data_IF_770307902230
#
_entry.id   IF_770307902230
#
_cell.length_a   1.000
_cell.length_b   1.000
_cell.length_c   1.000
_cell.angle_alpha   90.00
_cell.angle_beta   90.00
_cell.angle_gamma   90.00
#
_symmetry.space_group_name_H-M   'P 1'
#
loop_
_entity.id
_entity.type
_entity.pdbx_description
1 polymer ?
#
# COMPACT_ATOMS: atom_id res chain seq x y z
N UNK A 1 19.14 13.88 24.87
CA UNK A 1 19.46 12.44 25.67
C UNK A 1 19.13 11.61 25.36
N UNK A 2 19.63 10.01 25.64
CA UNK A 2 18.77 9.04 25.64
C UNK A 2 17.97 8.40 26.19
N UNK A 3 16.63 8.07 25.65
CA UNK A 3 15.81 7.18 26.67
C UNK A 3 15.73 6.01 27.15
N UNK A 4 15.47 5.96 28.31
CA UNK A 4 15.78 4.63 29.02
C UNK A 4 14.21 3.86 29.91
N UNK A 5 14.11 2.68 29.84
CA UNK A 5 13.38 1.59 30.40
C UNK A 5 13.17 2.21 31.57
N UNK A 6 11.92 2.53 32.16
CA UNK A 6 10.81 2.96 33.14
C UNK A 6 11.22 4.81 33.05
N UNK A 7 11.25 5.38 32.10
CA UNK A 7 11.39 6.82 31.91
C UNK A 7 9.97 7.45 32.00
N UNK A 8 9.33 7.81 32.55
CA UNK A 8 8.00 9.04 33.02
C UNK A 8 7.98 9.99 31.58
N UNK A 9 7.15 9.79 30.84
CA UNK A 9 6.56 10.80 29.73
C UNK A 9 5.92 11.02 29.43
N UNK A 10 5.55 12.30 29.12
CA UNK A 10 4.10 13.09 28.79
C UNK A 10 3.88 12.72 27.40
N UNK A 11 2.48 11.96 27.91
CA UNK A 11 1.73 11.84 26.13
C UNK A 11 0.50 12.88 25.61
N UNK A 12 0.81 13.08 24.37
CA UNK A 12 -0.52 13.89 24.06
C UNK A 12 -1.12 12.94 22.84
N UNK A 13 -1.95 13.13 22.25
CA UNK A 13 -2.58 12.64 21.10
C UNK A 13 -2.87 13.69 19.94
N UNK A 14 -1.55 13.17 18.86
CA UNK A 14 -1.72 14.08 17.72
C UNK A 14 -2.88 13.57 16.80
N UNK A 15 -3.44 14.72 16.08
CA UNK A 15 -5.17 14.52 15.20
C UNK A 15 -5.71 14.08 16.00
N UNK A 16 -6.25 13.52 17.67
CA UNK A 16 -6.88 12.94 17.93
C UNK A 16 -6.61 11.20 18.17
N UNK A 17 -6.17 10.73 17.67
CA UNK A 17 -5.56 9.48 17.39
C UNK A 17 -4.45 8.85 17.37
N UNK A 18 -3.24 9.75 17.27
CA UNK A 18 -2.28 9.10 17.42
C UNK A 18 -1.19 9.35 18.48
N UNK A 19 -1.31 8.57 19.67
CA UNK A 19 0.09 9.13 20.90
C UNK A 19 1.10 9.64 20.17
N UNK A 20 1.60 10.58 20.78
CA UNK A 20 3.02 11.13 21.02
C UNK A 20 3.59 11.19 21.84
N UNK A 21 4.84 11.41 22.21
CA UNK A 21 5.37 11.90 23.13
C UNK A 21 5.85 13.22 22.91
N UNK A 22 5.05 13.69 24.18
CA UNK A 22 5.46 15.78 24.32
C UNK A 22 6.53 15.71 25.03
N UNK A 23 7.04 15.18 25.76
CA UNK A 23 8.21 15.35 26.54
C UNK A 23 8.79 14.44 27.52
N UNK A 24 9.80 13.86 27.91
CA UNK A 24 10.57 13.36 28.92
C UNK A 24 10.39 14.13 29.61
N UNK A 25 10.11 13.42 31.28
CA UNK A 25 11.04 14.16 32.39
C UNK A 25 12.35 13.74 32.70
N UNK A 26 12.91 14.62 32.64
CA UNK A 26 14.43 14.90 33.04
C UNK A 26 14.63 13.79 33.96
N UNK A 27 15.94 13.05 33.55
CA UNK A 27 16.24 12.18 35.55
C UNK A 27 17.12 13.81 35.89
N UNK A 28 16.48 13.56 37.48
CA UNK A 28 17.14 14.67 38.23
C UNK A 28 18.36 13.63 38.56
N UNK A 29 19.70 14.68 38.15
CA UNK A 29 20.99 13.86 38.53
C UNK A 29 21.16 13.80 39.91
N UNK A 30 20.76 14.25 40.79
CA UNK A 30 20.62 14.09 42.46
C UNK A 30 19.90 13.33 43.13
N UNK A 31 18.44 12.28 41.76
CA UNK A 31 17.79 11.72 42.76
C UNK A 31 18.25 10.27 42.03
N UNK A 32 19.53 10.14 42.39
CA UNK A 32 20.02 8.86 42.15
C UNK A 32 19.44 7.79 42.10
N UNK A 33 19.02 6.92 41.76
CA UNK A 33 19.04 5.51 41.16
C UNK A 33 18.82 4.81 40.00
N UNK A 34 18.85 5.65 38.89
CA UNK A 34 18.81 4.89 37.54
C UNK A 34 20.34 4.88 36.91
N UNK A 35 21.28 4.33 37.74
CA UNK A 35 22.60 3.82 37.21
C UNK A 35 22.42 2.66 36.26
N UNK A 36 21.28 1.46 36.99
CA UNK A 36 21.04 0.55 36.14
C UNK A 36 19.81 0.26 34.98
N UNK A 37 19.42 1.07 34.75
CA UNK A 37 18.26 0.97 33.95
C UNK A 37 18.74 0.89 32.70
N UNK A 38 18.71 -0.38 31.95
CA UNK A 38 19.15 0.17 30.26
C UNK A 38 18.79 1.33 29.50
N UNK A 39 19.74 1.59 29.25
CA UNK A 39 18.97 2.83 27.60
C UNK A 39 18.45 1.99 26.60
N UNK A 40 17.75 2.60 26.13
CA UNK A 40 16.74 2.22 25.19
C UNK A 40 18.15 2.33 23.72
N UNK A 41 19.12 1.40 23.55
CA UNK A 41 19.77 1.43 22.47
C UNK A 41 19.06 0.81 21.83
N UNK A 42 19.60 1.47 20.19
CA UNK A 42 19.27 1.22 18.52
C UNK A 42 19.43 -0.45 18.62
N UNK A 43 18.54 -0.87 17.95
CA UNK A 43 18.91 -2.21 17.27
C UNK A 43 19.83 -2.21 16.61
N UNK A 44 20.98 -3.27 16.48
CA UNK A 44 22.08 -3.13 15.67
C UNK A 44 21.47 -4.59 14.56
N UNK A 45 20.63 -5.37 14.82
CA UNK A 45 20.00 -6.42 14.28
C UNK A 45 18.96 -6.34 13.91
N UNK A 46 18.66 -6.75 12.90
CA UNK A 46 17.16 -7.13 12.41
C UNK A 46 16.37 -7.96 13.77
N UNK A 47 14.68 -7.57 14.13
CA UNK A 47 14.34 -8.44 15.00
C UNK A 47 13.58 -9.85 14.11
N UNK A 48 13.90 -9.66 12.52
CA UNK A 48 13.10 -10.64 12.00
C UNK A 48 14.03 -11.60 11.28
N UNK A 49 15.27 -11.03 11.08
CA UNK A 49 16.35 -12.13 10.23
C UNK A 49 17.53 -12.03 10.72
N UNK A 50 17.45 -11.30 11.87
CA UNK A 50 19.12 -11.18 12.29
C UNK A 50 20.01 -10.24 11.45
N UNK A 51 19.52 -9.83 10.64
CA UNK A 51 20.86 -9.32 9.35
C UNK A 51 20.71 -7.69 10.12
N UNK A 52 22.03 -6.96 9.19
CA UNK A 52 21.78 -5.69 9.72
C UNK A 52 21.53 -4.93 9.79
N UNK A 53 21.38 -3.81 10.59
CA UNK A 53 20.29 -2.61 9.97
C UNK A 53 20.91 -1.45 9.84
N UNK A 54 20.51 -0.42 9.18
CA UNK A 54 21.28 0.89 9.25
C UNK A 54 19.45 1.83 8.97
N UNK A 55 20.23 2.88 9.57
CA UNK A 55 19.74 4.61 9.57
C UNK A 55 19.43 4.94 7.89
N UNK A 56 18.04 5.32 7.48
CA UNK A 56 17.86 5.84 6.53
C UNK A 56 16.88 7.05 6.64
N UNK A 57 17.38 8.33 6.48
CA UNK A 57 17.22 9.57 5.94
C UNK A 57 15.90 10.04 5.28
N UNK A 58 14.81 10.49 5.47
CA UNK A 58 13.88 10.96 4.41
C UNK A 58 13.07 12.50 4.78
N UNK A 59 13.39 13.23 3.97
CA UNK A 59 13.57 14.79 4.80
C UNK A 59 14.06 14.89 6.01
N UNK A 60 13.41 14.99 6.72
CA UNK A 60 13.41 15.62 8.62
C UNK A 60 13.02 14.35 9.15
N UNK A 61 13.16 13.11 8.33
CA UNK A 61 12.71 11.75 9.44
C UNK A 61 13.79 10.88 9.42
N UNK A 62 13.81 10.35 10.29
CA UNK A 62 14.77 8.93 10.38
C UNK A 62 14.42 7.57 10.66
N UNK A 63 14.81 6.66 9.54
CA UNK A 63 13.92 5.32 9.88
C UNK A 63 15.30 4.15 9.99
N UNK A 64 14.97 3.53 11.31
CA UNK A 64 15.69 2.03 11.21
C UNK A 64 15.39 1.23 10.52
N UNK A 65 15.95 0.64 9.30
CA UNK A 65 15.59 -0.38 8.25
C UNK A 65 16.72 -1.12 7.98
N UNK A 66 15.77 -2.73 8.04
CA UNK A 66 16.66 -3.93 7.72
C UNK A 66 17.66 -3.23 6.18
N UNK A 67 18.76 -4.20 6.38
CA UNK A 67 19.46 -3.93 5.08
C UNK A 67 19.67 -5.14 4.16
N UNK A 68 19.16 -6.52 4.69
CA UNK A 68 18.67 -7.46 3.98
C UNK A 68 17.87 -7.76 3.18
N UNK A 69 18.48 -8.49 1.74
CA UNK A 69 16.97 -7.89 0.63
C UNK A 69 16.02 -9.10 0.97
N UNK A 70 17.06 -10.20 1.76
CA UNK A 70 16.05 -11.59 1.91
C UNK A 70 15.52 -11.70 2.90
N UNK A 71 15.10 -10.32 3.53
CA UNK A 71 14.42 -10.61 4.79
C UNK A 71 13.06 -11.20 4.81
N UNK A 72 12.51 -12.02 5.42
CA UNK A 72 10.76 -12.67 5.24
C UNK A 72 10.30 -10.91 5.94
N UNK A 73 10.50 -10.12 6.34
CA UNK A 73 10.01 -8.83 6.62
C UNK A 73 9.03 -8.55 5.79
N UNK A 74 10.55 -8.23 5.06
CA UNK A 74 9.94 -6.94 3.70
C UNK A 74 9.55 -8.12 3.05
N UNK A 75 9.51 -8.95 2.29
CA UNK A 75 8.45 -9.95 1.69
C UNK A 75 6.88 -10.19 2.29
N UNK A 76 7.22 -10.34 3.40
CA UNK A 76 5.53 -10.27 3.86
C UNK A 76 5.22 -8.84 3.50
N UNK A 77 5.48 -7.77 4.20
CA UNK A 77 5.01 -6.37 3.73
C UNK A 77 4.63 -6.34 2.09
N UNK A 78 5.55 -7.04 1.31
CA UNK A 78 5.47 -6.41 -0.12
C UNK A 78 4.04 -7.14 -0.70
N UNK A 79 3.97 -8.68 -0.28
CA UNK A 79 3.04 -9.52 -0.68
C UNK A 79 1.37 -8.84 0.24
N UNK A 80 1.80 -8.27 1.33
CA UNK A 80 0.32 -7.89 2.30
C UNK A 80 -0.04 -6.87 1.15
N UNK A 81 1.13 -6.02 0.46
CA UNK A 81 1.10 -4.45 0.07
C UNK A 81 0.05 -4.95 -1.51
N UNK A 82 0.50 -6.21 -2.54
CA UNK A 82 0.82 -6.69 -3.45
C UNK A 82 -1.13 -7.08 -3.41
N UNK A 83 -1.62 -7.68 -2.28
CA UNK A 83 -2.65 -8.76 -1.90
C UNK A 83 -3.93 -7.69 -1.73
N UNK A 84 -3.68 -6.84 -1.10
CA UNK A 84 -3.91 -5.48 0.03
C UNK A 84 -5.30 -5.23 -0.93
N UNK A 85 -6.29 -4.06 -0.25
CA UNK A 85 -7.02 -2.91 -1.22
C UNK A 85 -6.15 -2.31 -1.96
N UNK A 86 -4.98 -1.42 -1.77
CA UNK A 86 -4.28 -0.64 -2.67
C UNK A 86 -3.31 -1.61 -3.16
N UNK A 87 -3.62 -2.77 -3.85
CA UNK A 87 -3.18 -3.51 -4.59
C UNK A 87 -3.89 -4.33 -5.69
N UNK A 88 -4.42 -5.50 -5.24
CA UNK A 88 -5.18 -6.84 -6.12
C UNK A 88 -6.02 -6.93 -5.92
N UNK A 89 -6.00 -6.44 -4.20
CA UNK A 89 -7.25 -6.41 -3.36
C UNK A 89 -7.69 -8.41 -3.12
N UNK A 90 -7.38 -9.17 -3.35
CA UNK A 90 -7.09 -10.34 -2.96
C UNK A 90 -7.48 -10.49 -2.02
N UNK A 91 -8.72 -11.13 -1.93
CA UNK A 91 -9.48 -11.59 -0.22
C UNK A 91 -8.89 -12.56 0.30
N UNK A 92 -8.78 -12.58 1.58
CA UNK A 92 -8.75 -14.19 2.73
C UNK A 92 -7.10 -13.66 2.40
N UNK A 93 -6.07 -13.17 1.98
CA UNK A 93 -4.72 -12.94 1.98
C UNK A 93 -4.30 -11.83 3.07
N UNK A 94 -4.90 -12.54 4.00
CA UNK A 94 -4.38 -11.55 5.16
C UNK A 94 -2.83 -11.44 5.55
N UNK A 95 -2.11 -10.56 6.50
CA UNK A 95 -0.40 -10.73 6.61
C UNK A 95 -0.21 -11.68 7.37
N UNK A 96 -1.14 -12.63 8.89
CA UNK A 96 -0.95 -13.61 9.35
C UNK A 96 -1.40 -14.85 8.51
N UNK A 97 -2.20 -14.60 6.81
CA UNK A 97 -1.76 -15.81 6.30
C UNK A 97 -0.99 -16.05 5.52
N UNK A 98 0.06 -14.79 5.03
CA UNK A 98 1.18 -14.78 4.50
C UNK A 98 2.46 -15.05 4.95
N UNK A 99 2.49 -15.11 6.34
CA UNK A 99 3.29 -15.34 7.57
C UNK A 99 3.58 -17.14 7.40
N UNK A 100 2.23 -17.44 7.36
CA UNK A 100 1.96 -19.25 7.62
C UNK A 100 1.92 -19.80 6.16
N UNK A 101 2.14 -18.99 4.89
CA UNK A 101 2.44 -19.56 3.79
C UNK A 101 4.03 -19.76 3.62
N UNK A 102 4.50 -18.92 4.01
CA UNK A 102 5.95 -18.33 3.93
C UNK A 102 6.83 -19.22 4.74
N UNK A 103 6.29 -19.29 5.92
CA UNK A 103 6.56 -20.37 6.89
C UNK A 103 6.33 -21.94 6.40
N UNK A 104 5.60 -21.92 5.30
CA UNK A 104 5.45 -23.41 5.36
C UNK A 104 6.33 -23.48 3.57
N UNK A 105 7.07 -22.49 3.39
CA UNK A 105 8.10 -22.42 1.87
C UNK A 105 7.18 -22.17 1.15
N UNK A 106 6.04 -22.32 1.39
CA UNK A 106 4.60 -22.38 -0.37
C UNK A 106 5.25 -21.04 -0.96
N UNK A 107 5.64 -20.18 -0.51
CA UNK A 107 5.56 -18.42 -0.71
C UNK A 107 6.70 -17.88 -0.94
N UNK A 108 7.59 -17.70 -1.98
CA UNK A 108 8.79 -16.73 -1.71
C UNK A 108 8.21 -15.62 -2.69
N UNK A 109 7.94 -15.19 -3.50
CA UNK A 109 7.87 -14.07 -4.46
C UNK A 109 6.16 -13.93 -5.00
N UNK A 110 5.98 -13.06 -5.77
CA UNK A 110 4.97 -13.03 -6.38
C UNK A 110 3.76 -14.18 -6.63
N UNK A 111 4.87 -14.62 -7.78
CA UNK A 111 4.06 -16.03 -8.30
C UNK A 111 3.70 -17.08 -7.82
N UNK A 112 4.53 -16.96 -6.87
CA UNK A 112 3.92 -18.18 -5.83
C UNK A 112 2.64 -18.04 -5.39
N UNK A 113 1.94 -17.39 -5.33
CA UNK A 113 0.70 -16.64 -4.38
C UNK A 113 0.06 -17.63 -5.47
N UNK A 114 -0.14 -17.51 -7.23
CA UNK A 114 -0.68 -17.87 -8.15
C UNK A 114 -0.85 -19.34 -8.47
N UNK A 115 0.51 -20.42 -7.62
CA UNK A 115 0.88 -21.39 -7.66
C UNK A 115 0.05 -22.19 -6.58
N UNK A 116 -0.43 -21.76 -5.24
CA UNK A 116 -0.98 -22.27 -4.10
C UNK A 116 -1.97 -22.79 -4.03
N UNK A 117 -3.07 -23.16 -5.68
CA UNK A 117 -3.55 -24.47 -5.77
C UNK A 117 -3.02 -25.52 -5.91
N UNK A 118 -1.59 -25.47 -5.49
CA UNK A 118 -0.71 -27.08 -5.81
C UNK A 118 -1.35 -27.59 -4.32
N UNK A 119 -0.89 -26.93 -3.09
CA UNK A 119 -0.93 -27.08 -2.45
C UNK A 119 -2.94 -27.06 -1.37
N UNK A 120 -3.35 -27.50 -2.34
CA UNK A 120 -4.83 -27.06 -1.89
C UNK A 120 -4.58 -28.99 -0.87
N UNK A 121 -4.66 -29.37 -1.16
CA UNK A 121 -4.69 -30.46 -0.22
C UNK A 121 -4.30 -31.46 0.74
N UNK A 122 -3.34 -30.44 0.80
CA UNK A 122 -2.51 -29.92 1.94
C UNK A 122 -2.77 -28.37 3.04
N UNK A 123 -3.13 -27.74 2.61
CA UNK A 123 -3.79 -26.60 3.11
C UNK A 123 -4.67 -26.62 3.94
N UNK A 124 -5.72 -27.37 3.55
CA UNK A 124 -6.33 -27.52 4.39
C UNK A 124 -6.40 -28.51 5.86
N UNK A 125 -5.07 -29.53 5.94
CA UNK A 125 -5.08 -30.23 6.76
C UNK A 125 -4.14 -29.24 8.00
N UNK A 126 -3.62 -28.03 7.55
CA UNK A 126 -3.15 -27.23 8.67
C UNK A 126 -3.98 -26.64 9.58
N UNK A 127 -3.65 -25.96 10.97
CA UNK A 127 -4.43 -25.43 11.80
C UNK A 127 -4.68 -24.05 11.71
N UNK A 128 -6.45 -24.05 11.66
CA UNK A 128 -6.72 -22.81 12.03
C UNK A 128 -7.12 -22.57 10.06
N UNK A 129 -7.22 -23.75 9.27
CA UNK A 129 -7.73 -23.61 7.72
C UNK A 129 -8.61 -24.84 7.31
N UNK A 130 -10.20 -24.82 7.07
CA UNK A 130 -10.65 -25.81 6.79
C UNK A 130 -11.23 -25.15 4.97
N UNK A 131 -11.61 -26.61 4.31
CA UNK A 131 -11.87 -26.80 2.81
C UNK A 131 -12.44 -25.42 2.25
N UNK A 132 -13.86 -25.23 2.55
CA UNK A 132 -14.36 -23.55 2.51
C UNK A 132 -13.94 -22.69 2.49
N UNK A 133 -12.84 -22.17 3.90
CA UNK A 133 -11.64 -21.00 3.47
C UNK A 133 -10.79 -21.35 2.68
N UNK A 134 -9.87 -22.57 2.42
CA UNK A 134 -9.05 -22.76 1.31
C UNK A 134 -9.59 -22.00 0.15
N UNK A 135 -10.63 -22.98 0.03
CA UNK A 135 -11.08 -22.70 -1.77
C UNK A 135 -11.69 -20.77 -1.55
N UNK A 136 -12.31 -20.61 -0.76
CA UNK A 136 -12.41 -19.36 -1.21
C UNK A 136 -11.32 -18.48 -1.30
N UNK A 137 -10.23 -18.24 -0.29
CA UNK A 137 -8.66 -17.78 -1.26
C UNK A 137 -8.54 -17.87 -2.55
N UNK A 138 -8.20 -19.10 -2.46
CA UNK A 138 -7.87 -19.87 -4.24
C UNK A 138 -8.54 -19.28 -5.14
N UNK A 139 -10.09 -19.06 -5.30
CA UNK A 139 -10.98 -18.70 -6.07
C UNK A 139 -10.93 -16.75 -5.91
N UNK A 140 -10.43 -16.40 -4.59
CA UNK A 140 -9.97 -14.88 -4.66
C UNK A 140 -8.82 -14.70 -5.59
N UNK A 141 -7.87 -15.88 -4.95
CA UNK A 141 -6.59 -15.47 -6.35
C UNK A 141 -6.79 -15.40 -7.54
N UNK A 142 -7.88 -16.33 -7.91
CA UNK A 142 -8.11 -16.79 -9.39
C UNK A 142 -8.74 -15.73 -10.28
N UNK A 143 -9.82 -14.95 -9.25
CA UNK A 143 -10.42 -13.77 -9.63
C UNK A 143 -9.44 -12.27 -9.79
N UNK A 144 -7.94 -12.49 -8.48
CA UNK A 144 -7.22 -11.26 -9.02
C UNK A 144 -6.12 -11.48 -9.77
N UNK A 145 -6.30 -12.78 -10.67
CA UNK A 145 -5.53 -12.48 -11.89
C UNK A 145 -5.74 -11.58 -12.74
N UNK A 146 -7.35 -11.63 -13.29
CA UNK A 146 -7.62 -10.26 -14.02
C UNK A 146 -7.64 -8.72 -13.58
N UNK A 147 -7.02 -7.96 -13.77
CA UNK A 147 -6.94 -6.56 -12.87
C UNK A 147 -6.62 -5.53 -14.31
N UNK A 148 -6.89 -4.38 -13.55
CA UNK A 148 -6.21 -2.82 -14.75
C UNK A 148 -5.30 -2.42 -14.30
N UNK A 149 -4.81 -2.01 -15.30
CA UNK A 149 -3.32 -1.76 -15.42
C UNK A 149 -3.10 -0.62 -14.60
N UNK A 150 -3.65 0.51 -13.52
CA UNK A 150 -3.41 1.09 -12.62
C UNK A 150 -3.16 0.42 -10.98
N UNK A 151 -4.04 -0.50 -10.99
CA UNK A 151 -4.01 -1.18 -9.84
C UNK A 151 -2.85 -2.31 -9.44
N UNK A 152 -2.36 -2.82 -10.96
CA UNK A 152 -1.33 -3.26 -10.97
C UNK A 152 -0.24 -2.61 -10.75
N UNK A 153 -0.04 -1.69 -11.53
CA UNK A 153 1.10 -0.46 -11.16
C UNK A 153 1.05 -0.19 -9.35
N UNK A 154 -0.09 -0.18 -8.82
CA UNK A 154 0.20 0.54 -7.88
C UNK A 154 0.28 -1.00 -6.70
N UNK A 155 0.16 -2.03 -7.10
CA UNK A 155 0.65 -3.36 -6.19
C UNK A 155 1.68 -3.55 -6.00
N UNK A 156 3.11 -3.15 -7.14
CA UNK A 156 3.80 -3.63 -6.86
C UNK A 156 5.26 -2.39 -5.99
N UNK A 157 4.56 -1.53 -5.13
CA UNK A 157 4.73 -1.03 -4.15
C UNK A 157 5.96 -0.13 -4.44
N UNK A 158 6.15 0.14 -5.91
CA UNK A 158 7.18 1.28 -5.98
C UNK A 158 7.13 2.45 -5.22
N UNK A 159 8.27 3.06 -4.65
CA UNK A 159 8.37 4.01 -3.78
C UNK A 159 7.45 5.11 -4.25
N UNK A 160 6.64 6.04 -3.28
CA UNK A 160 6.12 7.12 -4.01
C UNK A 160 4.31 6.79 -4.68
N UNK A 161 4.71 6.15 -5.87
CA UNK A 161 3.40 5.35 -6.66
C UNK A 161 2.36 4.17 -6.14
N UNK A 162 1.19 5.29 -5.26
CA UNK A 162 0.13 4.77 -5.09
C UNK A 162 -0.52 4.73 -6.28
N UNK A 163 -2.34 4.08 -5.99
CA UNK A 163 -3.08 4.24 -6.71
C UNK A 163 -3.41 5.70 -7.36
N UNK A 164 -3.16 6.67 -6.68
CA UNK A 164 -3.38 7.79 -7.59
C UNK A 164 -2.62 8.57 -8.26
N UNK A 165 -1.10 8.14 -8.46
CA UNK A 165 -0.46 8.25 -9.18
C UNK A 165 0.01 7.56 -10.30
N UNK A 166 -0.92 6.20 -10.11
CA UNK A 166 -0.86 4.78 -11.14
C UNK A 166 -1.80 5.18 -12.18
N UNK A 167 -2.62 6.05 -11.56
CA UNK A 167 -3.91 6.59 -12.29
C UNK A 167 -3.73 7.69 -13.26
N UNK A 168 -2.85 8.41 -13.04
CA UNK A 168 -2.15 9.74 -13.96
C UNK A 168 -1.28 8.89 -14.81
N UNK A 169 0.00 8.00 -14.24
CA UNK A 169 0.99 6.96 -15.13
C UNK A 169 -0.09 6.78 -16.63
N UNK A 170 -1.55 5.85 -16.62
CA UNK A 170 -2.07 5.07 -16.84
C UNK A 170 -2.71 6.12 -18.10
N UNK A 171 -2.56 7.65 -17.70
CA UNK A 171 -3.10 8.36 -18.54
C UNK A 171 -1.88 8.80 -20.08
N UNK A 172 -0.94 8.63 -19.38
CA UNK A 172 -0.02 8.85 -20.42
C UNK A 172 0.82 7.68 -20.94
N UNK A 173 0.33 6.55 -20.48
CA UNK A 173 1.09 5.13 -20.83
C UNK A 173 -0.16 4.01 -20.92
N UNK A 174 -1.01 4.01 -21.48
CA UNK A 174 -2.06 3.16 -21.03
C UNK A 174 -2.45 1.76 -21.12
N UNK A 175 -0.95 1.27 -21.46
CA UNK A 175 -0.71 -0.25 -21.53
C UNK A 175 0.24 -0.37 -20.09
N UNK A 176 0.50 -1.97 -20.55
CA UNK A 176 2.13 -2.17 -19.55
C UNK A 176 3.13 -1.99 -20.58
N UNK A 177 3.03 -2.43 -21.80
CA UNK A 177 4.23 -2.37 -22.78
C UNK A 177 5.03 -0.74 -22.95
N UNK A 178 3.39 0.18 -22.88
CA UNK A 178 4.22 1.59 -23.43
C UNK A 178 4.80 2.02 -21.99
N UNK A 179 4.28 1.50 -20.71
CA UNK A 179 5.15 1.98 -19.67
C UNK A 179 6.19 1.53 -19.43
N UNK A 180 6.56 0.24 -19.61
CA UNK A 180 7.87 -0.46 -19.67
C UNK A 180 9.26 0.29 -20.78
N UNK A 181 8.52 0.12 -21.81
CA UNK A 181 9.43 0.91 -22.67
C UNK A 181 9.82 2.58 -21.88
N UNK A 182 8.58 3.28 -21.84
CA UNK A 182 8.97 4.43 -21.33
C UNK A 182 9.86 4.51 -19.96
N UNK A 183 10.50 3.22 -18.79
CA UNK A 183 10.94 3.32 -18.26
C UNK A 183 12.06 2.92 -18.87
N UNK A 184 12.12 2.50 -19.52
CA UNK A 184 13.31 1.54 -20.24
C UNK A 184 14.39 2.74 -20.92
N UNK A 185 13.54 3.84 -21.33
CA UNK A 185 13.95 4.66 -22.29
C UNK A 185 14.36 6.17 -21.18
N UNK A 186 14.17 5.99 -19.94
CA UNK A 186 14.63 6.77 -19.14
C UNK A 186 13.22 8.30 -19.56
N UNK A 187 12.00 7.85 -19.56
CA UNK A 187 11.37 8.79 -20.27
C UNK A 187 11.35 9.71 -18.73
N UNK A 188 11.29 11.06 -19.22
CA UNK A 188 10.82 12.11 -18.01
C UNK A 188 9.83 12.20 -17.06
N UNK A 189 9.16 11.15 -16.35
CA UNK A 189 8.05 11.21 -15.52
C UNK A 189 8.01 12.71 -14.70
N UNK A 190 8.73 13.37 -14.34
CA UNK A 190 8.62 14.22 -13.67
C UNK A 190 7.51 15.46 -14.88
N UNK A 191 7.53 14.76 -16.31
CA UNK A 191 6.43 15.43 -17.21
C UNK A 191 5.15 15.38 -17.21
N UNK A 192 4.60 14.60 -15.85
CA UNK A 192 3.22 14.18 -15.60
C UNK A 192 2.92 14.95 -14.91
N UNK A 193 1.47 15.26 -14.39
CA UNK A 193 1.62 16.35 -13.49
C UNK A 193 1.47 16.02 -11.93
N UNK A 194 1.85 16.68 -11.01
CA UNK A 194 2.56 16.53 -9.82
C UNK A 194 3.19 15.06 -9.21
N UNK A 195 3.79 14.67 -10.59
CA UNK A 195 5.43 14.51 -10.61
C UNK A 195 6.57 14.89 -10.00
N UNK A 196 7.35 14.36 -9.20
CA UNK A 196 8.89 15.47 -9.12
C UNK A 196 9.95 13.79 -9.23
N UNK A 197 11.05 15.00 -9.32
CA UNK A 197 12.33 13.97 -9.29
C UNK A 197 12.49 12.77 -8.50
N UNK A 198 11.77 12.38 -7.30
CA UNK A 198 11.58 11.20 -6.22
C UNK A 198 11.01 10.50 -6.77
N UNK A 199 9.67 10.84 -7.76
CA UNK A 199 8.82 9.78 -8.05
C UNK A 199 9.60 9.13 -9.74
N UNK A 200 10.06 9.80 -10.42
CA UNK A 200 10.73 9.43 -11.27
C UNK A 200 11.89 8.74 -11.19
N UNK A 201 12.98 8.97 -10.06
CA UNK A 201 13.82 8.30 -9.80
C UNK A 201 13.38 6.93 -9.09
N UNK A 202 11.97 6.97 -8.42
CA UNK A 202 11.75 5.73 -8.11
C UNK A 202 11.31 4.83 -9.29
N UNK A 203 10.74 5.33 -9.90
CA UNK A 203 9.86 4.39 -10.89
C UNK A 203 11.34 3.84 -11.87
N UNK A 204 12.13 4.69 -12.20
CA UNK A 204 13.46 4.67 -12.92
C UNK A 204 14.34 3.27 -12.27
N UNK A 205 14.01 3.45 -11.17
CA UNK A 205 14.91 2.22 -10.31
C UNK A 205 14.56 1.14 -9.64
N UNK A 206 13.20 1.45 -9.80
CA UNK A 206 12.40 -0.05 -9.62
C UNK A 206 13.16 -1.58 -10.12
N UNK A 207 13.11 -3.07 -9.82
CA UNK A 207 13.65 -3.85 -10.25
C UNK A 207 11.88 -4.32 -10.69
N UNK A 208 11.63 -4.37 -12.64
CA UNK A 208 10.45 -4.80 -12.71
C UNK A 208 10.24 -6.15 -12.98
N UNK A 209 11.58 -7.24 -12.48
CA UNK A 209 11.90 -8.51 -13.07
C UNK A 209 10.48 -9.60 -12.57
N UNK A 210 10.03 -9.22 -11.41
CA UNK A 210 8.64 -9.66 -10.86
C UNK A 210 7.43 -9.28 -11.67
N UNK A 211 7.82 -8.11 -11.94
CA UNK A 211 6.47 -7.47 -12.26
C UNK A 211 5.99 -8.16 -14.03
N UNK A 212 7.17 -8.36 -14.53
CA UNK A 212 7.45 -8.72 -15.75
C UNK A 212 7.06 -10.35 -16.68
N UNK A 213 7.31 -10.80 -15.22
CA UNK A 213 7.08 -12.19 -15.52
C UNK A 213 5.82 -12.60 -15.03
N UNK A 214 5.04 -11.70 -13.57
CA UNK A 214 3.86 -11.68 -13.84
C UNK A 214 2.52 -11.45 -14.48
N UNK A 215 2.96 -10.65 -15.49
CA UNK A 215 2.34 -9.68 -16.96
C UNK A 215 2.34 -10.93 -17.61
N UNK A 216 3.44 -11.77 -18.02
CA UNK A 216 3.86 -12.54 -19.16
C UNK A 216 3.26 -13.89 -18.76
N UNK A 217 3.10 -13.90 -17.62
CA UNK A 217 2.68 -15.46 -17.31
C UNK A 217 1.39 -15.81 -16.17
N UNK A 218 1.34 -14.76 -15.56
CA UNK A 218 0.15 -15.16 -14.50
C UNK A 218 -0.90 -14.20 -14.34
N UNK A 219 -0.73 -12.82 -15.01
CA UNK A 219 -2.30 -11.90 -14.61
C UNK A 219 -2.27 -11.47 -16.39
N UNK A 220 -3.10 -11.07 -16.40
CA UNK A 220 -4.54 -10.85 -17.65
C UNK A 220 -4.64 -9.12 -17.11
N UNK A 221 -3.75 -8.32 -17.47
CA UNK A 221 -3.46 -6.90 -17.25
C UNK A 221 -4.42 -6.34 -18.04
N UNK A 222 -5.57 -5.57 -17.87
CA UNK A 222 -6.02 -4.72 -18.89
C UNK A 222 -5.71 -3.65 -19.21
N UNK A 223 -5.52 -3.15 -20.13
CA UNK A 223 -5.39 -2.02 -20.19
C UNK A 223 -6.24 -0.69 -19.94
N UNK A 224 -5.58 -0.02 -19.55
CA UNK A 224 -6.73 1.54 -19.19
C UNK A 224 -7.69 2.17 -20.33
N UNK A 225 -8.87 1.34 -20.37
CA UNK A 225 -9.59 2.29 -21.41
C UNK A 225 -9.35 3.95 -21.45
N UNK A 226 -9.36 4.11 -22.55
CA UNK A 226 -9.01 5.56 -22.62
C UNK A 226 -10.38 6.11 -22.30
N UNK A 227 -10.40 6.99 -21.36
CA UNK A 227 -11.80 7.45 -20.80
C UNK A 227 -12.23 8.15 -22.55
N UNK A 228 -13.24 7.76 -23.04
CA UNK A 228 -13.82 8.50 -23.79
C UNK A 228 -14.26 9.59 -23.77
N UNK A 229 -13.79 10.76 -24.31
CA UNK A 229 -13.58 11.89 -24.51
C UNK A 229 -15.50 12.41 -24.27
N UNK A 230 -16.10 11.87 -24.56
CA UNK A 230 -17.54 12.15 -24.21
C UNK A 230 -17.91 12.41 -22.62
N UNK A 231 -16.75 13.29 -22.03
CA UNK A 231 -17.47 13.21 -20.76
C UNK A 231 -18.85 14.04 -20.59
N UNK A 232 -19.53 13.62 -20.14
CA UNK A 232 -20.86 14.18 -20.07
C UNK A 232 -20.03 14.99 -18.76
N UNK A 233 -19.80 16.31 -19.31
CA UNK A 233 -19.15 17.41 -18.12
C UNK A 233 -20.03 17.85 -17.20
N UNK A 234 -21.42 17.10 -16.94
CA UNK A 234 -22.63 17.91 -16.00
C UNK A 234 -21.89 18.20 -14.47
N UNK A 235 -20.50 18.01 -14.16
CA UNK A 235 -20.58 18.06 -12.95
C UNK A 235 -18.76 18.58 -12.96
N UNK A 236 -18.53 19.03 -13.89
CA UNK A 236 -17.11 20.26 -14.22
C UNK A 236 -17.03 20.97 -13.85
N UNK A 237 -15.97 21.40 -12.82
CA UNK A 237 -15.58 22.66 -11.99
C UNK A 237 -16.53 21.89 -10.45
N UNK A 238 -17.27 21.15 -10.22
CA UNK A 238 -18.14 20.90 -8.90
C UNK A 238 -17.12 19.62 -7.71
N UNK A 239 -17.11 20.26 -6.68
CA UNK A 239 -16.87 19.92 -5.67
C UNK A 239 -18.06 19.30 -4.90
N UNK A 240 -17.87 18.11 -4.27
CA UNK A 240 -19.16 17.36 -4.11
C UNK A 240 -18.26 16.58 -2.57
N UNK A 241 -19.10 16.47 -1.39
CA UNK A 241 -19.04 15.61 -0.59
C UNK A 241 -20.50 14.53 0.01
N UNK A 242 -19.74 13.29 0.15
CA UNK A 242 -20.65 12.34 0.45
C UNK A 242 -20.55 11.97 1.34
N UNK A 243 -22.39 12.21 2.74
CA UNK A 243 -22.57 11.94 3.84
C UNK A 243 -23.79 10.70 3.73
N UNK A 244 -23.62 10.28 4.82
CA UNK A 244 -24.75 9.32 5.55
C UNK A 244 -25.00 8.00 4.54
N UNK A 245 -25.50 7.61 4.63
CA UNK A 245 -26.05 5.99 3.85
C UNK A 245 -26.56 6.14 2.61
N UNK A 246 -25.44 5.30 1.49
CA UNK A 246 -26.42 5.29 0.34
C UNK A 246 -27.43 4.11 -0.02
N UNK A 247 -28.66 5.07 -0.94
CA UNK A 247 -29.52 3.94 -1.06
C UNK A 247 -29.64 3.00 -2.52
N UNK A 248 -29.24 3.73 -3.66
CA UNK A 248 -28.83 3.51 -4.51
C UNK A 248 -27.46 2.96 -5.54
N UNK A 249 -26.24 2.78 -4.37
CA UNK A 249 -24.99 2.67 -4.51
C UNK A 249 -24.62 1.66 -3.59
N UNK A 250 -23.56 0.78 -4.00
CA UNK A 250 -23.33 -0.29 -3.08
C UNK A 250 -22.71 0.52 -2.03
N UNK A 251 -21.72 0.90 -2.13
CA UNK A 251 -20.65 1.61 -1.79
C UNK A 251 -20.39 3.29 -2.14
N UNK A 252 -19.72 3.96 -1.12
CA UNK A 252 -19.18 5.57 -1.67
C UNK A 252 -17.95 5.23 -2.76
N UNK A 253 -17.63 4.35 -3.24
CA UNK A 253 -16.67 4.27 -4.36
C UNK A 253 -16.97 4.32 -5.47
N UNK A 254 -18.40 3.64 -5.59
CA UNK A 254 -18.91 3.47 -6.77
C UNK A 254 -19.77 4.90 -6.90
N UNK A 255 -20.23 5.31 -6.20
CA UNK A 255 -21.19 6.68 -6.70
C UNK A 255 -19.82 7.85 -6.66
N UNK A 256 -18.52 7.84 -5.92
CA UNK A 256 -17.55 8.67 -6.34
C UNK A 256 -16.68 8.16 -7.51
N UNK A 257 -16.60 7.03 -8.01
CA UNK A 257 -16.23 6.84 -9.42
C UNK A 257 -17.59 7.58 -10.69
N UNK A 258 -18.28 7.40 -10.37
CA UNK A 258 -19.43 8.06 -11.28
C UNK A 258 -19.49 9.60 -11.34
N UNK A 259 -19.45 10.02 -10.33
CA UNK A 259 -19.07 12.04 -9.68
C UNK A 259 -18.11 11.90 -10.82
N UNK A 260 -16.64 11.60 -10.36
CA UNK A 260 -15.75 11.74 -11.22
C UNK A 260 -15.61 11.66 -12.79
N UNK A 261 -16.30 10.25 -12.82
CA UNK A 261 -16.61 9.71 -14.64
C UNK A 261 -17.54 11.05 -15.33
N UNK A 262 -17.84 11.89 -14.42
CA UNK A 262 -19.02 13.35 -14.97
C UNK A 262 -18.46 14.72 -14.61
N UNK A 263 -16.67 14.20 -14.69
CA UNK A 263 -16.02 15.69 -13.86
C UNK A 263 -15.93 16.41 -12.96
N UNK A 264 -16.54 16.09 -11.86
CA UNK A 264 -17.02 16.50 -10.39
C UNK A 264 -15.50 16.07 -9.67
N UNK A 265 -15.58 16.49 -8.47
CA UNK A 265 -14.93 16.01 -7.48
C UNK A 265 -15.19 15.88 -6.33
N UNK A 266 -14.76 14.67 -5.94
CA UNK A 266 -15.38 14.45 -4.46
C UNK A 266 -14.24 14.63 -3.18
N UNK A 267 -14.48 15.49 -2.12
CA UNK A 267 -13.89 16.03 -1.12
C UNK A 267 -14.60 15.48 0.21
N UNK A 268 -13.14 14.90 1.22
CA UNK A 268 -13.46 14.01 2.03
C UNK A 268 -14.22 14.84 3.24
N UNK A 269 -14.54 16.13 3.46
CA UNK A 269 -15.13 17.35 4.37
C UNK A 269 -15.74 18.63 3.36
N UNK A 270 -16.50 19.04 4.58
CA UNK A 270 -17.00 20.22 3.89
C UNK A 270 -16.11 21.32 3.84
N UNK A 271 -16.39 22.02 2.74
CA UNK A 271 -15.63 23.34 2.79
C UNK A 271 -16.24 24.27 2.12
N UNK A 272 -15.46 25.53 2.28
CA UNK A 272 -15.75 26.83 1.68
C UNK A 272 -15.75 26.75 0.19
N UNK A 273 -15.38 26.01 -0.41
CA UNK A 273 -15.20 25.32 -2.13
C UNK A 273 -16.33 24.05 -2.32
N UNK A 274 -17.15 23.72 -1.49
CA UNK A 274 -17.86 22.24 -1.83
C UNK A 274 -19.53 23.34 -2.42
N UNK A 275 -19.23 22.31 -3.76
CA UNK A 275 -20.55 22.97 -4.39
C UNK A 275 -21.75 22.25 -4.10
N UNK A 276 -21.78 21.15 -3.51
CA UNK A 276 -23.12 20.40 -2.91
C UNK A 276 -22.24 18.84 -1.99
N UNK A 277 -23.25 18.64 -1.00
CA UNK A 277 -23.51 17.91 -0.32
C UNK A 277 -24.77 16.50 -0.48
N UNK A 278 -23.84 15.43 -0.45
CA UNK A 278 -25.23 14.38 -1.22
C UNK A 278 -25.46 13.71 0.15
N UNK A 279 -26.56 13.92 0.57
CA UNK A 279 -27.02 13.30 2.23
C UNK A 279 -28.16 12.39 1.97
N UNK A 280 -28.04 11.21 2.77
CA UNK A 280 -29.41 10.44 2.15
C UNK A 280 -30.03 10.03 3.68
N UNK A 281 -29.47 10.85 4.58
CA UNK A 281 -30.39 10.74 5.94
C UNK A 281 -31.80 12.37 6.33
N UNK A 282 -32.45 11.77 4.86
CA UNK A 282 -33.52 13.25 4.99
C UNK A 282 -34.96 12.18 4.84
#
# INVERSE_FOLDING_TARGET
DMPFVGQEVKVFKANMIIPQIASAVKADPDSLHYPDLPFLAMPETCPVCGGAVAIRANNDSEFLVCTSATCPGKLINRLDHFCGKKGLDIKGLSKATLEKLINWGWVSNYKDLFELKNYRAEWVKKPGFGAKSVDNILNAIESGRECELPAFIASLGIPLIGSTASKEIVKVFPDWNSFIAAVETNYHFWDIPNFGFEMHSAITRFDYTEAKELYDNYLAVNAAQPQSSEVDSALDGLSLVITGKLNHFKNRDELKALIEARGGKVAGSISGKTSYLINNDV
#
